data_IF_527542697666
#
_entry.id   IF_527542697666
#
_cell.length_a   1.000
_cell.length_b   1.000
_cell.length_c   1.000
_cell.angle_alpha   90.00
_cell.angle_beta   90.00
_cell.angle_gamma   90.00
#
_symmetry.space_group_name_H-M   'P 1'
#
loop_
_entity.id
_entity.type
_entity.pdbx_description
1 polymer ?
#
# COMPACT_ATOMS: atom_id res chain seq x y z
N UNK A 1 2.74 9.77 23.68
CA UNK A 1 3.27 10.09 22.57
C UNK A 1 2.21 10.74 21.50
N UNK A 2 2.19 11.61 21.30
CA UNK A 2 1.29 12.40 20.83
C UNK A 2 1.00 12.67 19.19
N UNK A 3 1.78 11.75 18.37
CA UNK A 3 1.75 11.95 16.67
C UNK A 3 2.36 10.86 16.06
N UNK A 4 1.73 9.47 16.43
CA UNK A 4 1.52 8.57 15.19
C UNK A 4 0.62 8.98 14.03
N UNK A 5 1.32 8.62 12.92
CA UNK A 5 0.31 8.39 12.28
C UNK A 5 -0.56 6.95 12.27
N UNK A 6 -1.87 7.14 11.90
CA UNK A 6 -3.09 6.25 11.82
C UNK A 6 -2.94 4.66 11.41
N UNK A 7 -2.57 4.93 10.40
CA UNK A 7 -1.87 3.53 9.30
C UNK A 7 -1.05 4.15 8.57
N UNK A 8 0.39 3.30 8.20
CA UNK A 8 0.88 3.30 6.62
C UNK A 8 1.17 1.94 6.36
N UNK A 9 0.02 1.92 5.00
CA UNK A 9 0.34 -0.03 4.57
C UNK A 9 1.51 0.13 3.20
N UNK A 10 2.01 1.02 2.51
CA UNK A 10 2.96 0.86 1.80
C UNK A 10 4.32 1.47 2.27
N UNK A 11 4.92 0.54 2.46
CA UNK A 11 6.27 0.54 2.88
C UNK A 11 7.22 -0.35 2.24
N UNK A 12 8.36 -0.16 1.99
CA UNK A 12 8.95 -0.94 0.91
C UNK A 12 10.16 -1.29 2.35
N UNK A 13 10.91 -2.17 1.59
CA UNK A 13 12.09 -3.03 1.68
C UNK A 13 12.88 -3.36 1.72
N UNK A 14 14.14 -4.22 1.98
CA UNK A 14 15.22 -4.70 1.33
C UNK A 14 14.40 -5.81 0.94
N UNK A 15 13.48 -6.59 0.41
CA UNK A 15 12.77 -7.90 -0.10
C UNK A 15 12.86 -6.97 -1.39
N UNK A 16 12.76 -5.31 -1.42
CA UNK A 16 12.47 -5.28 -3.04
C UNK A 16 13.81 -5.07 -3.78
N UNK A 17 14.17 -6.29 -3.80
CA UNK A 17 16.11 -6.34 -4.28
C UNK A 17 16.05 -5.47 -5.39
N UNK A 18 15.38 -5.32 -6.54
CA UNK A 18 16.20 -4.50 -7.57
C UNK A 18 15.27 -2.97 -7.58
N UNK A 19 15.03 -2.77 -6.72
CA UNK A 19 14.90 -1.34 -6.36
C UNK A 19 15.35 -0.30 -5.63
N UNK A 20 16.25 -0.07 -6.42
CA UNK A 20 17.66 1.14 -6.82
C UNK A 20 17.31 2.55 -5.78
N UNK A 21 15.79 2.58 -5.30
CA UNK A 21 15.29 3.38 -4.48
C UNK A 21 15.47 3.05 -2.73
N UNK A 22 15.30 1.57 -2.93
CA UNK A 22 15.84 1.21 -1.60
C UNK A 22 17.39 1.18 -1.03
N UNK A 23 17.20 1.47 0.64
CA UNK A 23 18.03 1.58 1.04
C UNK A 23 18.70 0.71 1.77
N UNK A 24 19.88 -0.10 1.77
CA UNK A 24 19.80 -1.08 2.76
C UNK A 24 19.54 -1.07 4.40
N UNK A 25 19.07 0.02 4.88
CA UNK A 25 18.78 0.34 5.96
C UNK A 25 17.21 0.36 6.55
N UNK A 26 16.73 0.01 5.16
CA UNK A 26 14.74 0.21 5.32
C UNK A 26 14.80 -1.54 5.79
N UNK A 27 15.01 -2.12 6.53
CA UNK A 27 14.52 -3.69 7.05
C UNK A 27 13.67 -3.38 8.12
N UNK A 28 12.46 -4.31 8.02
CA UNK A 28 11.59 -4.58 8.57
C UNK A 28 12.01 -4.54 10.46
N UNK A 29 13.00 -4.58 10.69
CA UNK A 29 13.75 -4.61 12.09
C UNK A 29 13.98 -3.13 12.62
N UNK A 30 13.92 -2.32 11.55
CA UNK A 30 14.74 -1.03 11.52
C UNK A 30 13.14 -0.13 11.72
N UNK A 31 12.33 -0.47 10.75
CA UNK A 31 11.19 0.20 10.51
C UNK A 31 10.30 -0.36 12.07
N UNK A 32 10.04 -1.47 11.99
CA UNK A 32 9.54 -1.43 13.63
C UNK A 32 10.46 -0.75 15.05
N UNK A 33 11.22 -0.47 15.06
CA UNK A 33 11.71 -0.03 16.19
C UNK A 33 11.37 2.07 16.06
N UNK A 34 11.33 2.35 15.17
CA UNK A 34 10.86 3.35 14.45
C UNK A 34 9.31 3.89 15.07
N UNK A 35 8.32 3.08 14.98
CA UNK A 35 7.16 2.96 15.41
C UNK A 35 6.20 4.07 14.96
N UNK A 36 6.20 4.63 13.63
CA UNK A 36 6.06 5.62 13.11
C UNK A 36 4.53 5.86 12.76
N UNK A 37 3.57 4.85 12.56
CA UNK A 37 2.06 4.58 12.52
C UNK A 37 1.87 3.75 13.53
N UNK A 38 0.35 3.35 14.04
CA UNK A 38 -0.63 2.77 14.76
C UNK A 38 -0.71 1.20 14.02
N UNK A 39 -1.23 1.39 12.78
CA UNK A 39 -1.55 0.41 12.23
C UNK A 39 -0.41 0.45 11.28
N UNK A 40 0.57 -0.74 10.87
CA UNK A 40 1.90 -0.93 10.00
C UNK A 40 1.48 -2.03 9.05
N UNK A 41 1.93 -1.83 7.45
CA UNK A 41 2.02 -2.82 6.86
C UNK A 41 3.17 -2.79 6.22
N UNK A 42 3.84 -4.23 5.82
CA UNK A 42 4.82 -3.86 4.81
C UNK A 42 4.06 -4.50 3.31
N UNK A 43 4.53 -3.69 2.03
CA UNK A 43 4.01 -4.35 1.24
C UNK A 43 5.31 -4.07 -0.43
N UNK A 44 6.24 -5.00 -0.15
CA UNK A 44 7.44 -4.98 -0.92
C UNK A 44 6.91 -5.46 -2.26
N UNK A 45 7.21 -4.95 -3.73
CA UNK A 45 7.45 -5.25 -4.97
C UNK A 45 7.15 -6.85 -5.02
N UNK A 46 6.01 -7.01 -5.65
CA UNK A 46 5.74 -9.11 -5.68
C UNK A 46 6.38 -9.32 -6.60
N UNK A 47 7.49 -9.09 -7.92
CA UNK A 47 8.13 -10.13 -8.48
C UNK A 47 9.58 -9.84 -7.92
N UNK A 48 9.65 -9.90 -6.63
CA UNK A 48 10.86 -10.26 -5.96
C UNK A 48 10.54 -11.31 -4.59
N UNK A 49 9.06 -11.53 -4.94
CA UNK A 49 8.01 -11.90 -3.48
C UNK A 49 7.32 -13.42 -3.67
N UNK A 50 8.45 -14.07 -4.38
CA UNK A 50 8.25 -15.36 -5.13
C UNK A 50 8.37 -16.27 -4.17
N UNK A 51 7.91 -17.38 -4.48
CA UNK A 51 8.56 -19.16 -4.29
C UNK A 51 8.97 -18.98 -2.78
N UNK A 52 10.28 -19.45 -2.19
CA UNK A 52 10.75 -19.21 -0.83
C UNK A 52 11.41 -18.01 -0.17
N UNK A 53 11.79 -17.20 -1.27
CA UNK A 53 11.38 -16.01 -0.74
C UNK A 53 10.13 -14.99 -0.24
N UNK A 54 9.34 -15.22 -1.01
CA UNK A 54 7.56 -15.13 0.51
C UNK A 54 7.49 -15.73 1.26
N UNK A 55 7.81 -17.14 1.62
CA UNK A 55 7.82 -17.44 3.20
C UNK A 55 8.76 -17.17 4.26
N UNK A 56 9.82 -16.16 3.47
CA UNK A 56 10.77 -15.93 4.43
C UNK A 56 10.01 -14.16 5.20
N UNK A 57 9.78 -13.52 3.84
CA UNK A 57 8.71 -12.46 3.65
C UNK A 57 7.69 -12.16 5.00
N UNK A 58 6.92 -13.08 4.53
CA UNK A 58 5.52 -13.20 5.33
C UNK A 58 5.82 -13.78 6.89
N UNK A 59 7.05 -14.40 7.17
CA UNK A 59 7.60 -14.77 8.44
C UNK A 59 7.90 -13.51 9.43
N UNK A 60 8.67 -12.67 8.35
CA UNK A 60 9.60 -11.81 9.22
C UNK A 60 8.52 -10.80 9.47
N UNK A 61 7.55 -10.30 8.93
CA UNK A 61 6.81 -9.19 8.42
C UNK A 61 5.70 -9.63 9.60
N UNK A 62 5.13 -10.64 9.74
CA UNK A 62 4.20 -10.71 10.80
C UNK A 62 4.82 -11.39 11.87
N UNK A 63 6.16 -11.99 12.12
CA UNK A 63 7.04 -11.75 13.86
C UNK A 63 7.37 -10.01 14.10
N UNK A 64 7.07 -9.49 13.23
CA UNK A 64 7.38 -7.84 13.56
C UNK A 64 6.02 -7.39 13.77
N UNK A 65 4.96 -8.10 14.14
CA UNK A 65 3.37 -7.69 13.82
C UNK A 65 2.99 -6.64 12.85
N UNK A 66 3.71 -6.31 11.89
CA UNK A 66 3.23 -6.12 10.70
C UNK A 66 1.92 -6.64 10.08
N UNK A 67 0.94 -5.84 9.06
CA UNK A 67 0.40 -6.53 7.87
C UNK A 67 1.31 -6.82 6.83
N UNK A 68 1.11 -8.20 6.28
CA UNK A 68 1.66 -8.74 4.91
C UNK A 68 1.37 -7.88 4.21
N UNK A 69 1.52 -7.28 3.19
CA UNK A 69 0.66 -6.92 1.66
C UNK A 69 2.24 -7.08 0.50
N UNK A 70 1.81 -6.90 -0.59
CA UNK A 70 2.60 -6.52 -1.59
C UNK A 70 2.00 -5.86 -2.58
N UNK A 71 3.09 -4.63 -3.24
CA UNK A 71 2.52 -3.96 -4.77
C UNK A 71 3.29 -5.20 -5.49
N UNK A 72 1.68 -5.05 -6.30
CA UNK A 72 1.76 -5.54 -7.81
C UNK A 72 1.62 -4.31 -8.59
N UNK A 73 2.56 -4.57 -10.05
CA UNK A 73 2.97 -3.59 -10.39
C UNK A 73 1.72 -3.38 -11.91
N UNK A 74 1.16 -4.13 -11.94
CA UNK A 74 0.62 -4.50 -13.63
C UNK A 74 -0.09 -5.81 -13.25
N UNK A 75 -1.51 -5.77 -14.67
CA UNK A 75 -2.06 -7.03 -14.86
C UNK A 75 -1.74 -8.28 -14.80
N UNK A 76 -0.49 -8.29 -15.32
CA UNK A 76 0.37 -9.92 -15.94
C UNK A 76 0.39 -10.07 -14.56
N UNK A 77 0.71 -9.97 -12.94
CA UNK A 77 1.22 -10.32 -11.79
C UNK A 77 0.03 -10.46 -11.26
N UNK A 78 -1.29 -9.61 -11.71
CA UNK A 78 -2.06 -10.17 -10.44
C UNK A 78 -2.89 -11.29 -10.24
N UNK A 79 -2.91 -12.25 -11.53
CA UNK A 79 -3.11 -13.29 -10.88
C UNK A 79 -2.29 -14.20 -9.95
N UNK A 80 -0.83 -14.00 -10.27
CA UNK A 80 -0.37 -15.04 -9.61
C UNK A 80 0.17 -14.53 -8.53
N UNK A 81 0.00 -12.95 -7.94
CA UNK A 81 0.06 -12.28 -6.56
C UNK A 81 -1.21 -12.96 -5.75
N UNK A 82 -2.53 -12.94 -6.33
CA UNK A 82 -3.79 -13.38 -6.08
C UNK A 82 -3.80 -14.48 -5.42
N UNK A 83 -2.83 -15.68 -5.90
CA UNK A 83 -2.58 -17.28 -5.07
C UNK A 83 -1.44 -17.37 -3.88
N UNK A 84 -1.18 -15.86 -3.62
CA UNK A 84 -0.24 -15.91 -2.19
C UNK A 84 -1.12 -15.31 -1.07
N UNK A 85 -0.62 -15.92 0.34
CA UNK A 85 -1.64 -15.60 1.22
C UNK A 85 -0.94 -14.35 2.29
N UNK A 86 -0.67 -12.87 1.00
CA UNK A 86 -0.87 -11.59 1.42
C UNK A 86 -2.50 -11.45 2.41
N UNK A 87 -1.97 -10.32 3.41
CA UNK A 87 -3.60 -10.05 4.01
C UNK A 87 -4.02 -8.40 3.35
N UNK A 88 -3.59 -7.62 2.20
CA UNK A 88 -3.78 -7.16 1.49
C UNK A 88 -3.21 -6.72 -0.01
N UNK A 89 -2.96 -5.94 -0.81
CA UNK A 89 -2.75 -5.70 -1.94
C UNK A 89 -2.69 -3.79 -2.33
N UNK A 90 -1.64 -3.78 -2.78
CA UNK A 90 -1.02 -2.25 -3.48
C UNK A 90 -1.02 -2.71 -4.88
N UNK A 91 -1.53 -1.69 -5.28
CA UNK A 91 -2.10 -2.07 -6.90
C UNK A 91 -1.74 -0.58 -7.99
N UNK A 92 -0.84 -0.95 -9.11
CA UNK A 92 -0.40 0.26 -9.82
C UNK A 92 -1.48 -0.11 -11.28
N UNK A 93 -2.46 0.68 -10.64
CA UNK A 93 -3.44 0.69 -11.95
C UNK A 93 -2.91 2.01 -12.69
N UNK A 94 -3.08 1.70 -14.17
CA UNK A 94 -3.13 2.76 -15.43
C UNK A 94 -3.82 2.29 -16.23
N UNK A 95 -4.29 3.90 -16.70
CA UNK A 95 -5.70 3.94 -18.01
C UNK A 95 -5.27 2.62 -19.08
N UNK A 96 -5.77 1.27 -18.73
CA UNK A 96 -5.98 0.20 -19.82
C UNK A 96 -6.72 -1.16 -19.45
N UNK A 97 -7.93 -1.43 -20.00
CA UNK A 97 -8.69 -2.28 -19.69
C UNK A 97 -7.79 -3.18 -18.91
N UNK A 98 -6.68 -4.02 -19.37
CA UNK A 98 -6.16 -4.71 -18.69
C UNK A 98 -5.71 -4.55 -17.13
N UNK A 99 -5.27 -3.42 -16.60
CA UNK A 99 -5.53 -2.52 -15.07
C UNK A 99 -6.52 -2.86 -14.56
N UNK A 100 -7.70 -2.69 -15.02
CA UNK A 100 -8.90 -2.38 -14.65
C UNK A 100 -9.37 -3.78 -13.85
N UNK A 101 -9.13 -4.80 -15.20
CA UNK A 101 -9.23 -6.48 -14.43
C UNK A 101 -8.26 -7.13 -13.57
N UNK A 102 -7.11 -6.77 -13.67
CA UNK A 102 -6.09 -7.18 -12.86
C UNK A 102 -6.53 -6.59 -10.82
N UNK A 103 -7.14 -5.25 -11.50
CA UNK A 103 -7.83 -4.84 -9.91
C UNK A 103 -9.04 -5.93 -9.58
N UNK A 104 -9.95 -6.04 -10.48
CA UNK A 104 -10.34 -7.05 -9.88
C UNK A 104 -10.20 -8.35 -9.64
N UNK A 105 -9.45 -8.80 -10.79
CA UNK A 105 -8.59 -10.49 -9.92
C UNK A 105 -7.98 -10.21 -8.79
N UNK A 106 -7.42 -9.15 -8.19
CA UNK A 106 -7.33 -9.09 -6.63
C UNK A 106 -8.19 -8.49 -5.91
N UNK A 107 -9.33 -7.58 -5.77
CA UNK A 107 -10.78 -8.37 -5.19
C UNK A 107 -11.06 -9.41 -4.99
N UNK A 108 -11.44 -10.01 -6.34
CA UNK A 108 -12.08 -11.73 -6.17
C UNK A 108 -11.57 -12.23 -5.25
N UNK A 109 -9.79 -12.51 -4.33
CA UNK A 109 -9.35 -12.75 -3.29
C UNK A 109 -10.40 -12.26 -2.18
N UNK A 110 -11.20 -11.09 -1.80
CA UNK A 110 -12.14 -10.83 -1.05
C UNK A 110 -10.98 -9.92 0.17
N UNK A 111 -9.70 -9.99 -0.45
CA UNK A 111 -8.66 -8.76 0.62
C UNK A 111 -8.71 -7.24 0.12
N UNK A 112 -8.26 -6.30 0.99
CA UNK A 112 -8.16 -5.03 0.57
C UNK A 112 -7.44 -4.49 -0.62
N UNK A 113 -7.93 -3.96 -1.35
CA UNK A 113 -6.73 -3.62 -2.83
C UNK A 113 -6.94 -2.46 -2.80
N UNK A 114 -5.96 -1.57 -2.76
CA UNK A 114 -5.47 -0.51 -2.35
C UNK A 114 -4.43 0.17 -4.19
N UNK A 115 -5.57 1.03 -4.73
CA UNK A 115 -4.91 1.46 -5.71
C UNK A 115 -4.05 2.67 -5.23
N UNK A 116 -2.53 2.27 -5.56
CA UNK A 116 -1.59 2.99 -5.15
C UNK A 116 -1.18 4.25 -6.14
N UNK A 117 -0.75 5.48 -5.77
CA UNK A 117 -0.88 6.49 -6.17
C UNK A 117 -1.31 6.71 -7.71
N UNK A 118 -2.81 7.17 -8.08
CA UNK A 118 -3.38 6.64 -9.33
C UNK A 118 -3.42 7.66 -10.28
N UNK A 119 -2.69 8.74 -9.22
CA UNK A 119 -2.54 10.16 -10.34
C UNK A 119 -1.19 9.98 -10.87
N UNK A 120 -0.42 9.91 -10.18
CA UNK A 120 1.04 9.41 -10.88
C UNK A 120 0.86 8.33 -12.15
N UNK A 121 0.22 7.20 -12.03
CA UNK A 121 0.02 6.21 -12.56
C UNK A 121 -0.90 6.67 -14.04
N UNK A 122 -1.54 7.61 -13.93
CA UNK A 122 -2.62 8.38 -14.72
C UNK A 122 -4.10 6.92 -14.88
N UNK A 123 -4.32 6.83 -13.74
CA UNK A 123 -5.67 5.62 -13.95
C UNK A 123 -6.62 6.76 -13.83
N UNK A 124 -7.79 6.38 -14.97
CA UNK A 124 -8.39 7.09 -14.94
C UNK A 124 -10.15 6.30 -13.52
N UNK A 125 -10.27 7.42 -13.04
CA UNK A 125 -11.23 6.91 -11.45
C UNK A 125 -12.87 6.77 -11.86
N UNK A 126 -12.50 6.87 -13.14
CA UNK A 126 -14.13 6.17 -13.89
C UNK A 126 -14.35 5.02 -14.09
N UNK A 127 -12.80 4.43 -14.26
CA UNK A 127 -13.04 3.06 -14.56
C UNK A 127 -12.38 2.16 -13.59
N UNK A 128 -12.02 2.67 -12.20
CA UNK A 128 -11.40 1.66 -11.25
C UNK A 128 -12.78 1.33 -10.48
N UNK A 129 -12.45 -0.60 -10.46
CA UNK A 129 -13.67 -0.65 -9.34
C UNK A 129 -13.93 -0.02 -7.94
N UNK A 130 -15.31 0.50 -7.72
CA UNK A 130 -15.09 1.40 -6.40
C UNK A 130 -15.20 0.20 -5.52
N UNK A 131 -14.63 -0.76 -5.17
CA UNK A 131 -14.61 -1.63 -3.92
C UNK A 131 -13.40 -1.55 -3.28
N UNK A 132 -12.51 -1.14 -4.75
CA UNK A 132 -11.09 -0.61 -4.49
C UNK A 132 -11.14 0.17 -3.31
N UNK A 133 -9.82 0.61 -2.75
CA UNK A 133 -8.95 1.75 -2.04
C UNK A 133 -8.61 2.90 -2.68
N UNK A 134 -8.50 4.09 -3.00
CA UNK A 134 -7.99 4.95 -3.41
C UNK A 134 -6.48 5.12 -2.42
N UNK A 135 -5.36 5.55 -2.56
CA UNK A 135 -4.36 6.04 -2.25
C UNK A 135 -3.85 7.53 -1.88
N UNK A 136 -4.28 8.00 -1.39
CA UNK A 136 -3.34 9.74 -1.13
C UNK A 136 -1.89 8.86 -1.27
N UNK A 137 -1.33 9.48 -1.70
CA UNK A 137 0.39 9.04 -1.53
C UNK A 137 1.52 10.24 -1.10
N UNK A 138 2.36 10.22 -0.21
CA UNK A 138 3.22 10.98 0.02
C UNK A 138 4.45 11.19 -1.34
N UNK A 139 4.78 10.18 -1.57
CA UNK A 139 5.92 10.62 -2.65
C UNK A 139 5.37 11.63 -3.86
N UNK A 140 4.22 11.12 -4.13
CA UNK A 140 3.52 11.62 -5.54
C UNK A 140 2.41 12.34 -5.70
N UNK A 141 1.88 12.55 -4.54
CA UNK A 141 0.50 13.51 -4.83
C UNK A 141 0.71 15.40 -4.52
N UNK A 142 1.87 15.29 -4.17
CA UNK A 142 2.01 16.84 -4.37
C UNK A 142 2.71 17.14 -5.84
N UNK A 143 3.12 16.24 -7.13
CA UNK A 143 3.54 16.43 -8.37
C UNK A 143 2.52 17.05 -8.97
N UNK A 144 0.92 17.01 -8.67
CA UNK A 144 -0.24 17.38 -10.03
C UNK A 144 -1.11 17.80 -9.71
N UNK A 145 -2.25 18.14 -9.94
CA UNK A 145 -3.50 18.65 -9.52
C UNK A 145 -4.24 18.31 -8.83
N UNK A 146 -3.76 17.43 -7.37
CA UNK A 146 -4.77 16.54 -6.86
C UNK A 146 -6.22 16.80 -6.72
N UNK A 147 -6.49 18.10 -6.28
CA UNK A 147 -7.89 18.69 -6.09
C UNK A 147 -8.41 18.59 -7.26
N UNK A 148 -8.22 18.96 -8.12
CA UNK A 148 -9.11 18.77 -9.69
C UNK A 148 -9.59 17.11 -9.86
N UNK A 149 -8.04 16.14 -9.57
CA UNK A 149 -7.78 15.04 -10.16
C UNK A 149 -8.89 13.86 -9.03
N UNK A 150 -8.76 14.51 -7.84
CA UNK A 150 -9.36 13.83 -6.83
C UNK A 150 -11.14 13.94 -6.45
N UNK A 151 -11.58 15.18 -6.28
CA UNK A 151 -12.51 15.80 -5.86
C UNK A 151 -13.96 15.32 -6.63
N UNK A 152 -13.81 14.93 -7.84
CA UNK A 152 -15.12 14.09 -8.87
C UNK A 152 -15.02 12.62 -8.12
N UNK A 153 -14.27 12.23 -7.34
CA UNK A 153 -14.39 10.99 -6.79
C UNK A 153 -14.60 10.43 -5.22
N UNK A 154 -14.67 11.93 -4.50
CA UNK A 154 -14.33 11.71 -3.18
C UNK A 154 -15.67 10.91 -2.06
N UNK A 155 -16.62 10.66 -2.98
CA UNK A 155 -18.62 9.91 -2.92
C UNK A 155 -18.17 8.31 -2.80
N UNK A 156 -17.08 8.12 -3.77
CA UNK A 156 -17.38 6.86 -4.35
C UNK A 156 -16.40 5.62 -3.92
N UNK A 157 -15.38 6.39 -3.17
CA UNK A 157 -14.19 5.83 -3.02
C UNK A 157 -13.43 6.06 -1.54
N UNK A 158 -13.18 4.96 -0.91
CA UNK A 158 -12.49 5.21 0.58
C UNK A 158 -11.27 5.33 0.30
N UNK A 159 -10.67 6.05 1.02
CA UNK A 159 -9.02 6.51 0.99
C UNK A 159 -8.20 6.06 2.21
N UNK A 160 -6.90 5.37 2.18
CA UNK A 160 -5.63 5.25 2.74
C UNK A 160 -4.91 6.29 2.23
N UNK A 161 -3.96 6.20 3.01
CA UNK A 161 -2.75 7.18 3.02
C UNK A 161 -1.52 6.84 3.34
N UNK A 162 -0.52 6.78 2.92
CA UNK A 162 0.67 5.86 2.63
C UNK A 162 1.91 6.66 2.33
N UNK A 163 3.26 6.34 2.66
CA UNK A 163 4.28 6.73 2.57
C UNK A 163 4.94 6.48 1.35
N UNK A 164 5.22 5.31 0.82
CA UNK A 164 5.77 4.88 -0.69
C UNK A 164 7.01 4.97 -0.06
N UNK A 165 7.24 4.68 1.28
CA UNK A 165 8.86 4.58 1.63
C UNK A 165 9.78 3.70 1.35
N UNK A 166 10.63 3.97 0.73
CA UNK A 166 11.67 3.27 0.22
C UNK A 166 12.98 2.78 1.26
N UNK A 167 13.31 4.39 2.27
CA UNK A 167 14.03 4.62 3.00
C UNK A 167 13.81 4.97 4.58
N UNK A 168 14.81 5.06 5.15
CA UNK A 168 14.11 5.35 7.02
C UNK A 168 13.63 6.84 6.71
N UNK A 169 14.22 7.72 5.97
CA UNK A 169 13.78 9.50 6.22
C UNK A 169 12.37 9.74 5.37
N UNK A 170 12.26 8.76 4.41
CA UNK A 170 10.53 8.84 3.78
C UNK A 170 9.40 7.96 4.61
N UNK A 171 9.29 7.44 5.71
CA UNK A 171 8.59 7.35 6.74
C UNK A 171 7.44 8.59 7.01
N UNK A 172 7.25 8.77 6.38
CA UNK A 172 6.06 10.27 6.33
C UNK A 172 4.97 10.44 5.40
N UNK A 173 4.52 10.63 5.80
CA UNK A 173 2.27 10.95 5.29
C UNK A 173 2.52 13.05 5.48
N UNK A 174 3.52 13.64 6.18
CA UNK A 174 2.95 14.81 5.76
C UNK A 174 2.33 15.43 4.84
N UNK A 175 2.76 15.53 3.84
CA UNK A 175 2.11 16.01 2.29
C UNK A 175 1.12 15.49 2.06
N UNK A 176 0.93 14.17 2.29
CA UNK A 176 -0.10 13.49 1.60
C UNK A 176 -1.26 13.56 2.73
N UNK A 177 -1.50 13.81 3.88
CA UNK A 177 -2.02 14.38 4.65
C UNK A 177 -2.79 15.61 4.85
N UNK A 178 -1.67 16.38 3.94
CA UNK A 178 -2.02 17.80 3.89
C UNK A 178 -2.88 18.28 2.86
N UNK A 179 -2.68 17.02 1.80
CA UNK A 179 -3.68 17.05 0.45
C UNK A 179 -4.98 16.26 0.95
N UNK A 180 -5.19 15.50 1.66
CA UNK A 180 -6.11 14.66 2.18
C UNK A 180 -7.22 15.45 2.95
N UNK A 181 -6.81 16.48 4.24
CA UNK A 181 -7.32 17.37 4.86
C UNK A 181 -7.96 18.64 3.55
N UNK A 182 -7.05 18.93 2.59
CA UNK A 182 -7.83 19.72 1.68
C UNK A 182 -8.58 19.25 0.77
N UNK A 183 -8.81 18.42 0.45
CA UNK A 183 -9.88 17.45 -0.12
C UNK A 183 -10.96 17.15 0.74
N UNK A 184 -11.48 17.30 2.16
CA UNK A 184 -11.93 16.70 3.15
C UNK A 184 -12.00 15.17 3.34
N UNK A 185 -10.98 14.42 2.81
CA UNK A 185 -10.88 12.81 3.26
C UNK A 185 -10.58 12.61 4.66
N UNK A 186 -11.79 11.47 4.83
CA UNK A 186 -11.30 10.52 5.98
C UNK A 186 -10.77 9.76 5.52
N UNK A 187 -9.73 9.21 6.12
CA UNK A 187 -8.82 7.89 6.19
C UNK A 187 -9.35 6.69 7.20
N UNK A 188 -10.02 6.12 5.67
CA UNK A 188 -10.09 4.15 6.21
C UNK A 188 -8.89 3.29 6.90
N UNK A 189 -9.27 3.18 8.05
CA UNK A 189 -7.92 2.29 8.79
C UNK A 189 -8.14 1.07 8.32
N UNK A 190 -7.75 0.06 7.74
CA UNK A 190 -7.99 -1.26 7.34
C UNK A 190 -8.05 -2.39 8.18
N UNK A 191 -7.32 -1.90 9.39
CA UNK A 191 -7.05 -2.91 10.32
C UNK A 191 -6.45 -3.21 11.53
N UNK A 192 -6.69 -4.01 12.52
CA UNK A 192 -6.23 -3.43 14.22
C UNK A 192 -4.91 -3.06 14.14
N UNK A 193 -4.91 -3.02 15.30
CA UNK A 193 -2.92 -2.48 15.70
C UNK A 193 -2.06 -2.97 14.89
N UNK A 194 -1.70 -4.85 15.53
CA UNK A 194 -1.03 -5.32 15.24
C UNK A 194 -1.30 -6.46 14.41
N UNK A 195 -0.38 -7.24 13.56
CA UNK A 195 -0.97 -8.29 13.41
C UNK A 195 -0.87 -9.71 14.80
N UNK A 196 -1.60 -10.41 14.73
CA UNK A 196 -1.63 -11.16 16.20
C UNK A 196 -1.72 -12.33 14.96
N UNK A 197 -0.91 -13.54 15.07
CA UNK A 197 -1.28 -15.05 14.87
C UNK A 197 -2.07 -15.71 15.83
N UNK A 198 -3.77 -15.93 15.43
CA UNK A 198 -4.69 -16.94 16.36
C UNK A 198 -3.58 -18.06 16.78
N UNK A 199 -3.04 -18.26 17.94
CA UNK A 199 -2.63 -19.42 19.10
C UNK A 199 -4.22 -20.43 18.73
N UNK A 200 -3.30 -21.51 17.46
CA UNK A 200 -4.76 -22.34 17.18
C UNK A 200 -4.52 -23.08 18.17
N UNK A 201 -5.46 -23.15 19.66
CA UNK A 201 -5.69 -23.98 20.67
C UNK A 201 -6.07 -25.72 20.01
#
# INVERSE_FOLDING_TARGET
MENQYKQDLHIHTVYSTGDSSVEPQQTIPFIAELDHAEVRGISDHFEYLTGQVFEEYRKEVHDFGFWCGCEVNDSIDAREAAAYPFDYYIYHCRDRVSEYKGAETLLETGKPVIVSHPMAMGADLNKVPTDCLLEINNRYVWKNDYMSYFSPHLHRFRFTIGSDAHKPNWLSQNVARHAAAKLGIEETVLFPLRFYQPVHS
#
